data_IF_480109055292
#
_entry.id   IF_480109055292
#
_cell.length_a   1.000
_cell.length_b   1.000
_cell.length_c   1.000
_cell.angle_alpha   90.00
_cell.angle_beta   90.00
_cell.angle_gamma   90.00
#
_symmetry.space_group_name_H-M   'P 1'
#
loop_
_entity.id
_entity.type
_entity.pdbx_description
1 polymer ?
#
# COMPACT_ATOMS: atom_id res chain seq x y z
N UNK A 1 4.21 -1.16 -29.26
CA UNK A 1 3.81 -0.42 -28.39
C UNK A 1 4.05 -1.29 -26.75
N UNK A 2 4.30 -1.06 -25.80
CA UNK A 2 4.90 -1.11 -24.48
C UNK A 2 4.50 -1.07 -23.06
N UNK A 3 4.10 -1.70 -22.16
CA UNK A 3 3.82 -0.87 -20.52
C UNK A 3 5.29 -1.14 -20.23
N UNK A 4 5.78 -0.70 -19.12
CA UNK A 4 7.18 -1.18 -18.00
C UNK A 4 6.27 -2.44 -16.97
N UNK A 5 5.19 -1.73 -16.30
CA UNK A 5 4.91 -3.49 -15.29
C UNK A 5 3.44 -3.51 -15.95
N UNK A 6 3.32 -4.31 -16.50
CA UNK A 6 1.54 -5.09 -16.39
C UNK A 6 1.22 -5.56 -15.49
N UNK A 7 0.02 -5.01 -14.12
CA UNK A 7 -0.66 -5.39 -13.14
C UNK A 7 -2.00 -6.12 -13.37
N UNK A 8 -2.14 -7.25 -12.84
CA UNK A 8 -3.59 -7.92 -12.85
C UNK A 8 -4.08 -7.03 -11.94
N UNK A 9 -5.36 -6.43 -12.07
CA UNK A 9 -6.03 -5.84 -11.00
C UNK A 9 -6.94 -5.99 -9.69
N UNK A 10 -7.28 -7.68 -9.98
CA UNK A 10 -7.62 -8.45 -9.30
C UNK A 10 -7.49 -9.72 -9.43
N UNK A 11 -7.43 -10.84 -8.09
CA UNK A 11 -7.19 -11.99 -8.08
C UNK A 11 -8.80 -12.96 -8.17
N UNK A 12 -8.09 -13.99 -8.96
CA UNK A 12 -9.71 -14.90 -9.20
C UNK A 12 -9.37 -16.16 -8.24
N UNK A 13 -9.23 -16.46 -7.41
CA UNK A 13 -8.95 -17.80 -6.58
C UNK A 13 -9.05 -19.12 -6.79
N UNK A 14 -10.55 -18.99 -7.97
CA UNK A 14 -11.09 -20.25 -7.98
C UNK A 14 -10.23 -20.70 -9.76
N UNK A 15 -9.11 -19.54 -10.03
CA UNK A 15 -8.29 -20.43 -11.07
C UNK A 15 -6.75 -20.59 -10.41
N UNK A 16 -6.49 -21.77 -10.60
CA UNK A 16 -5.13 -21.64 -10.41
C UNK A 16 -3.76 -21.12 -10.59
N UNK A 17 -3.17 -20.77 -9.85
CA UNK A 17 -1.81 -19.86 -9.83
C UNK A 17 -0.91 -19.94 -11.17
N UNK A 18 -0.40 -21.25 -11.66
CA UNK A 18 -0.14 -21.98 -12.83
C UNK A 18 -0.80 -21.35 -14.09
N UNK A 19 -1.90 -21.59 -14.44
CA UNK A 19 -2.41 -21.03 -15.52
C UNK A 19 -2.45 -19.21 -15.33
N UNK A 20 -2.39 -18.65 -14.84
CA UNK A 20 -2.08 -16.96 -14.80
C UNK A 20 -1.08 -16.55 -14.93
N UNK A 21 0.13 -17.51 -14.40
CA UNK A 21 1.23 -17.37 -14.54
C UNK A 21 1.80 -17.42 -16.10
N UNK A 22 1.43 -18.67 -16.73
CA UNK A 22 1.40 -19.24 -17.89
C UNK A 22 1.00 -18.13 -18.66
N UNK A 23 -0.02 -17.27 -18.55
CA UNK A 23 -0.96 -16.42 -19.84
C UNK A 23 0.36 -14.92 -19.54
N UNK A 24 0.46 -14.71 -18.04
CA UNK A 24 1.02 -13.69 -18.02
C UNK A 24 3.00 -13.76 -18.11
N UNK A 25 3.08 -15.36 -18.44
CA UNK A 25 4.61 -15.16 -19.28
C UNK A 25 4.43 -14.75 -20.78
N UNK A 26 3.49 -15.19 -21.53
CA UNK A 26 3.59 -14.44 -23.02
C UNK A 26 3.23 -13.19 -22.82
N UNK A 27 2.68 -12.54 -22.03
CA UNK A 27 2.66 -10.83 -21.65
C UNK A 27 4.32 -10.50 -22.23
N UNK A 28 4.70 -10.73 -21.28
CA UNK A 28 6.37 -10.65 -21.65
C UNK A 28 6.95 -11.20 -22.55
N UNK A 29 6.94 -12.37 -23.19
CA UNK A 29 7.15 -12.78 -23.83
C UNK A 29 7.06 -12.23 -25.49
N UNK A 30 5.48 -12.07 -25.44
CA UNK A 30 5.89 -11.15 -26.76
C UNK A 30 5.90 -9.67 -26.75
N UNK A 31 6.44 -8.75 -25.90
CA UNK A 31 6.94 -7.64 -25.67
C UNK A 31 6.01 -6.69 -25.29
N UNK A 32 4.75 -7.20 -24.58
CA UNK A 32 3.23 -6.14 -24.61
C UNK A 32 3.86 -5.11 -23.23
N UNK A 33 4.49 -6.40 -22.37
CA UNK A 33 5.07 -5.55 -21.05
C UNK A 33 6.59 -5.71 -20.51
N UNK A 34 7.38 -5.45 -20.02
CA UNK A 34 8.84 -5.51 -19.26
C UNK A 34 8.74 -6.52 -18.25
N UNK A 35 7.99 -6.07 -17.39
CA UNK A 35 7.72 -6.75 -15.91
C UNK A 35 6.48 -7.22 -15.78
N UNK A 36 5.51 -8.08 -14.94
CA UNK A 36 4.49 -8.17 -14.74
C UNK A 36 4.00 -8.28 -12.90
N UNK A 37 3.27 -7.28 -12.63
CA UNK A 37 3.09 -7.58 -11.17
C UNK A 37 1.05 -7.99 -10.94
N UNK A 38 0.79 -7.53 -9.91
CA UNK A 38 -0.14 -8.02 -9.08
C UNK A 38 -1.02 -6.73 -8.50
N UNK A 39 -2.25 -6.59 -8.20
CA UNK A 39 -3.16 -5.96 -7.96
C UNK A 39 -3.82 -6.60 -6.53
N UNK A 40 -4.15 -6.25 -5.19
CA UNK A 40 -5.01 -7.15 -4.89
C UNK A 40 -5.32 -8.54 -4.52
N UNK A 41 -3.55 -8.95 -4.62
CA UNK A 41 -3.87 -10.73 -4.15
C UNK A 41 -3.03 -10.64 -2.81
N UNK A 42 -2.96 -11.94 -2.09
CA UNK A 42 -2.56 -12.27 -1.02
C UNK A 42 -0.98 -12.07 -1.00
N UNK A 43 -0.25 -11.78 -0.09
CA UNK A 43 1.31 -12.05 -0.38
C UNK A 43 1.78 -13.93 -0.61
N UNK A 44 0.82 -14.23 0.43
CA UNK A 44 0.62 -16.15 0.56
C UNK A 44 0.53 -16.71 -1.27
N UNK A 45 -0.71 -15.56 -1.81
CA UNK A 45 -0.91 -16.70 -3.06
C UNK A 45 0.26 -16.00 -4.12
N UNK A 46 0.64 -14.75 -4.19
CA UNK A 46 1.71 -14.09 -4.53
C UNK A 46 2.99 -15.34 -4.69
N UNK A 47 3.67 -15.19 -3.63
CA UNK A 47 4.67 -15.95 -3.39
C UNK A 47 4.18 -18.11 -4.02
N UNK A 48 3.16 -18.30 -3.75
CA UNK A 48 2.61 -19.35 -4.49
C UNK A 48 2.97 -19.37 -6.14
N UNK A 49 2.56 -18.12 -6.62
CA UNK A 49 2.68 -17.58 -8.25
C UNK A 49 3.78 -17.47 -8.48
N UNK A 50 4.45 -17.09 -7.85
CA UNK A 50 6.40 -16.97 -7.98
C UNK A 50 7.21 -18.53 -8.07
N UNK A 51 6.94 -19.11 -7.02
CA UNK A 51 7.50 -20.56 -6.49
C UNK A 51 6.99 -21.79 -7.98
N UNK A 52 5.63 -21.06 -8.24
CA UNK A 52 5.44 -21.89 -9.89
C UNK A 52 6.07 -21.05 -10.86
N UNK A 53 6.20 -19.63 -10.90
CA UNK A 53 7.06 -19.39 -12.65
C UNK A 53 8.65 -20.11 -12.28
N UNK A 54 9.44 -19.79 -11.29
CA UNK A 54 10.16 -20.39 -10.89
C UNK A 54 10.73 -21.77 -11.31
N UNK A 55 9.76 -22.53 -10.74
CA UNK A 55 9.81 -24.01 -11.00
C UNK A 55 9.70 -24.58 -12.94
N UNK A 56 8.82 -23.92 -13.50
CA UNK A 56 8.75 -24.28 -14.48
C UNK A 56 9.29 -23.02 -15.65
N UNK A 57 10.62 -22.30 -14.86
CA UNK A 57 10.87 -21.36 -16.30
C UNK A 57 9.94 -20.55 -16.66
N UNK A 58 9.03 -19.87 -15.98
CA UNK A 58 8.26 -18.62 -16.28
C UNK A 58 9.03 -17.42 -15.99
N UNK A 59 8.51 -16.17 -16.08
CA UNK A 59 8.11 -14.76 -15.28
C UNK A 59 7.63 -15.07 -14.60
N UNK A 60 8.52 -14.33 -13.44
CA UNK A 60 7.32 -14.44 -11.83
C UNK A 60 6.53 -12.94 -11.85
N UNK A 61 6.21 -12.49 -11.45
CA UNK A 61 5.86 -10.98 -11.02
C UNK A 61 6.88 -10.32 -9.69
N UNK A 62 7.11 -9.22 -10.14
CA UNK A 62 7.84 -8.41 -9.53
C UNK A 62 7.50 -7.41 -8.37
N UNK A 63 6.21 -7.13 -8.49
CA UNK A 63 5.56 -6.17 -7.44
C UNK A 63 4.49 -6.42 -6.91
N UNK A 64 3.54 -5.43 -5.89
CA UNK A 64 2.68 -5.95 -5.61
C UNK A 64 1.64 -4.72 -5.46
N UNK A 65 0.74 -4.37 -5.54
CA UNK A 65 -0.33 -3.47 -5.23
C UNK A 65 -1.26 -3.59 -4.39
N UNK A 66 -0.76 -3.48 -3.24
CA UNK A 66 -2.19 -3.17 -2.48
C UNK A 66 -2.45 -1.82 -1.51
N UNK A 67 -3.60 -1.87 -0.46
CA UNK A 67 -3.80 -0.85 0.12
C UNK A 67 -3.13 -0.98 1.11
N UNK A 68 -2.09 0.32 1.83
CA UNK A 68 -1.28 0.68 2.51
C UNK A 68 -0.99 1.75 3.10
N UNK A 69 -0.92 1.67 4.28
CA UNK A 69 -1.74 3.14 5.12
C UNK A 69 -1.10 2.82 7.00
N UNK A 70 -0.93 3.78 7.64
CA UNK A 70 -0.93 3.81 8.82
C UNK A 70 -1.73 3.71 9.81
N UNK A 71 -3.05 3.89 9.19
CA UNK A 71 -4.26 3.51 9.85
C UNK A 71 -4.82 2.22 9.51
N UNK A 72 -4.96 1.52 11.17
CA UNK A 72 -5.61 -0.08 11.39
C UNK A 72 -6.63 0.08 10.41
N UNK A 73 -7.06 -1.13 9.63
CA UNK A 73 -8.26 -1.48 8.61
C UNK A 73 -7.70 -3.37 8.90
N UNK A 74 -9.38 -3.70 9.23
CA UNK A 74 -9.37 -5.18 9.07
C UNK A 74 -10.09 -5.29 7.52
N UNK A 75 -9.86 -6.82 7.25
CA UNK A 75 -10.81 -7.27 6.02
C UNK A 75 -12.37 -7.32 5.99
N UNK A 76 -12.50 -7.25 7.05
CA UNK A 76 -13.92 -6.82 7.64
C UNK A 76 -14.86 -5.59 7.85
N UNK A 77 -13.81 -4.10 7.76
CA UNK A 77 -13.85 -3.15 7.69
C UNK A 77 -14.00 -2.69 6.07
N UNK A 78 -13.48 -3.46 5.10
CA UNK A 78 -13.78 -3.27 3.71
C UNK A 78 -14.77 -3.51 3.11
N UNK A 79 -15.38 -2.09 2.06
CA UNK A 79 -16.80 -2.56 1.55
C UNK A 79 -16.63 -3.85 0.52
N UNK A 80 -15.06 -3.58 0.04
CA UNK A 80 -15.27 -4.85 -0.95
C UNK A 80 -13.85 -5.28 -0.54
N UNK A 81 -14.67 -6.86 -0.47
CA UNK A 81 -13.84 -7.91 0.59
C UNK A 81 -12.71 -8.62 -0.95
N UNK A 82 -12.84 -8.34 -1.92
CA UNK A 82 -11.67 -8.54 -3.22
C UNK A 82 -10.20 -7.53 -3.05
N UNK A 83 -10.27 -6.80 -1.66
CA UNK A 83 -9.45 -5.55 -1.99
C UNK A 83 -8.13 -6.50 -0.60
N UNK A 84 -7.36 -6.08 -0.73
CA UNK A 84 -6.29 -6.88 -0.19
C UNK A 84 -5.61 -5.37 0.82
N UNK A 85 -5.32 -5.59 2.12
CA UNK A 85 -4.96 -4.38 3.26
C UNK A 85 -3.21 -5.10 3.65
N UNK A 86 -2.40 -4.26 3.86
CA UNK A 86 -1.26 -4.80 4.56
C UNK A 86 -2.05 -5.28 5.97
N UNK A 87 -1.80 -5.85 6.52
CA UNK A 87 -2.18 -5.97 7.45
C UNK A 87 -0.69 -6.74 8.72
N UNK A 88 -0.32 -7.40 9.49
CA UNK A 88 0.75 -8.13 10.40
C UNK A 88 1.23 -9.34 9.38
N UNK A 89 -0.27 -10.25 8.83
CA UNK A 89 0.70 -11.27 7.45
C UNK A 89 1.15 -11.12 6.96
N UNK A 90 0.88 -9.74 6.07
CA UNK A 90 0.63 -9.82 5.07
C UNK A 90 2.29 -9.00 5.07
N UNK A 91 2.54 -8.02 6.22
CA UNK A 91 3.64 -7.05 6.20
C UNK A 91 4.74 -7.51 6.23
N UNK A 92 4.98 -9.34 7.25
CA UNK A 92 5.72 -10.14 7.24
C UNK A 92 5.91 -10.90 6.17
N UNK A 93 5.20 -11.18 5.33
CA UNK A 93 5.66 -12.25 3.95
C UNK A 93 6.40 -11.12 2.95
N UNK A 94 5.71 -9.60 3.18
CA UNK A 94 6.45 -9.12 1.80
C UNK A 94 7.83 -8.79 2.45
N UNK A 95 8.14 -8.58 3.77
CA UNK A 95 9.60 -8.14 4.41
C UNK A 95 10.33 -9.58 3.72
N UNK A 96 9.93 -10.63 4.27
CA UNK A 96 10.70 -11.59 4.30
C UNK A 96 10.53 -12.36 2.77
N UNK A 97 10.21 -12.18 1.58
CA UNK A 97 10.26 -12.50 0.17
C UNK A 97 10.71 -11.10 -1.00
N UNK A 98 10.82 -9.84 0.11
CA UNK A 98 11.89 -8.60 -0.30
C UNK A 98 11.02 -8.26 -2.14
N UNK A 99 9.32 -8.34 -2.52
CA UNK A 99 8.80 -8.04 -3.01
C UNK A 99 8.26 -6.48 -2.71
N UNK A 100 8.58 -5.62 -3.82
CA UNK A 100 8.50 -3.93 -3.72
C UNK A 100 6.92 -4.09 -4.06
N UNK A 101 6.18 -2.86 -2.70
CA UNK A 101 4.97 -2.59 -3.11
C UNK A 101 4.67 -1.49 -3.32
N UNK A 102 3.33 -1.35 -4.16
CA UNK A 102 2.72 -0.23 -4.77
C UNK A 102 1.35 0.12 -3.67
N UNK A 103 2.15 0.90 -2.88
CA UNK A 103 0.56 1.21 -1.92
C UNK A 103 0.28 1.97 -2.52
N UNK A 104 -1.54 1.95 -2.79
CA UNK A 104 -2.49 2.74 -3.06
C UNK A 104 -3.37 3.08 -1.53
N UNK A 105 -3.85 4.31 -1.56
CA UNK A 105 -4.68 5.56 -0.27
C UNK A 105 -3.54 5.29 0.94
N UNK A 106 -1.82 5.49 0.65
CA UNK A 106 -1.17 5.74 1.60
C UNK A 106 -1.57 6.75 2.60
N UNK A 107 -1.97 7.47 2.13
CA UNK A 107 -2.91 8.15 3.24
C UNK A 107 -4.20 8.23 3.85
N UNK A 108 -4.56 7.48 4.02
CA UNK A 108 -5.88 6.37 4.23
C UNK A 108 -6.89 7.63 4.09
N UNK A 109 -7.18 7.62 2.32
CA UNK A 109 -8.20 8.87 1.91
C UNK A 109 -8.09 9.95 2.57
N UNK A 110 -7.50 10.59 3.37
CA UNK A 110 -6.96 11.75 4.03
C UNK A 110 -6.96 12.10 5.42
N UNK A 111 -7.55 10.34 5.98
CA UNK A 111 -8.46 10.59 7.41
C UNK A 111 -7.27 11.51 8.16
N UNK A 112 -6.08 11.01 8.25
CA UNK A 112 -5.36 11.76 9.53
C UNK A 112 -5.41 13.55 9.40
N UNK A 113 -5.42 13.91 8.44
CA UNK A 113 -5.20 15.17 8.02
C UNK A 113 -6.87 16.18 8.09
N UNK A 114 -7.74 15.37 7.63
CA UNK A 114 -8.85 15.57 7.92
C UNK A 114 -9.45 15.80 9.24
N UNK A 115 -9.28 14.42 10.22
CA UNK A 115 -9.76 14.15 11.40
C UNK A 115 -8.53 15.20 12.27
N UNK A 116 -7.45 15.23 12.32
CA UNK A 116 -7.05 16.39 12.83
C UNK A 116 -6.91 17.65 12.86
N UNK A 117 -7.59 17.63 11.66
CA UNK A 117 -8.36 18.86 11.12
C UNK A 117 -9.58 20.03 12.25
N UNK A 118 -10.48 18.97 11.56
CA UNK A 118 -11.76 19.04 11.73
C UNK A 118 -12.69 18.24 12.49
N UNK A 119 -12.25 16.90 13.05
CA UNK A 119 -12.95 15.94 13.58
C UNK A 119 -13.23 15.09 12.43
N UNK A 120 -14.28 13.72 13.19
CA UNK A 120 -15.33 13.02 12.45
C UNK A 120 -16.41 13.85 11.46
N UNK A 121 -16.91 14.81 11.53
CA UNK A 121 -17.93 15.44 10.91
C UNK A 121 -17.50 15.56 10.01
N UNK A 122 -16.45 16.39 9.47
CA UNK A 122 -16.14 16.90 7.66
C UNK A 122 -15.44 15.38 7.30
N UNK A 123 -15.42 13.92 7.88
CA UNK A 123 -14.59 13.21 7.21
C UNK A 123 -15.53 12.73 5.94
N UNK A 124 -15.22 12.28 4.61
CA UNK A 124 -15.82 11.77 3.76
C UNK A 124 -16.36 10.01 3.92
N UNK A 125 -17.00 9.46 3.50
CA UNK A 125 -18.21 8.58 3.81
C UNK A 125 -16.54 7.28 3.98
N UNK A 126 -15.43 7.29 2.65
CA UNK A 126 -14.76 6.46 2.46
C UNK A 126 -13.45 6.87 3.70
N UNK A 127 -13.47 7.88 4.32
CA UNK A 127 -12.48 8.10 5.13
C UNK A 127 -13.14 7.54 7.14
N UNK A 128 -13.93 7.70 6.78
CA UNK A 128 -15.21 7.08 8.37
C UNK A 128 -14.79 5.96 8.87
N UNK A 129 -14.37 4.91 7.72
CA UNK A 129 -14.17 3.48 7.63
C UNK A 129 -13.14 3.69 8.75
N UNK A 130 -12.00 4.62 8.53
CA UNK A 130 -10.79 4.56 9.83
C UNK A 130 -11.20 5.25 11.01
N UNK A 131 -12.08 6.17 11.03
CA UNK A 131 -12.83 6.41 12.42
C UNK A 131 -12.89 6.03 13.67
N UNK A 132 -12.09 5.02 14.13
CA UNK A 132 -11.97 3.92 14.95
C UNK A 132 -11.30 4.37 16.06
N UNK A 133 -11.17 3.76 17.34
CA UNK A 133 -10.76 4.43 18.14
C UNK A 133 -9.35 3.76 18.41
N UNK A 134 -8.91 2.87 18.03
CA UNK A 134 -7.63 2.46 17.41
C UNK A 134 -6.54 3.71 16.60
N UNK A 135 -7.68 4.17 15.55
CA UNK A 135 -7.28 5.48 14.56
C UNK A 135 -6.83 6.72 15.11
N UNK A 136 -8.28 6.98 16.10
CA UNK A 136 -7.45 8.01 16.72
C UNK A 136 -6.94 8.53 17.76
N UNK A 137 -6.35 7.51 18.29
CA UNK A 137 -5.46 7.46 19.01
C UNK A 137 -3.39 7.70 18.13
N UNK A 138 -4.03 6.61 16.99
CA UNK A 138 -2.79 7.02 15.84
C UNK A 138 -2.70 8.13 15.46
N UNK A 139 -3.93 9.06 15.63
CA UNK A 139 -4.05 10.26 14.98
C UNK A 139 -3.41 11.21 16.31
N UNK A 140 -3.56 10.77 16.98
CA UNK A 140 -3.01 11.86 18.19
C UNK A 140 -1.34 11.83 18.03
N UNK A 141 -1.01 10.97 18.22
CA UNK A 141 0.35 10.21 17.79
C UNK A 141 0.86 10.80 16.64
N UNK A 142 0.03 10.62 15.44
CA UNK A 142 1.15 11.17 14.26
C UNK A 142 1.11 12.86 14.53
N UNK A 143 0.25 13.68 15.31
CA UNK A 143 -0.03 14.94 15.08
C UNK A 143 1.08 15.31 16.12
N UNK A 144 1.25 14.87 17.11
CA UNK A 144 2.87 14.86 17.82
C UNK A 144 4.10 14.64 17.10
N UNK A 145 4.21 13.85 16.55
CA UNK A 145 4.99 13.86 15.53
C UNK A 145 5.53 14.87 14.50
N UNK A 146 4.38 15.18 14.25
CA UNK A 146 3.98 16.13 13.33
C UNK A 146 4.65 17.23 13.79
N UNK A 147 4.14 17.36 14.40
CA UNK A 147 4.63 18.84 15.91
C UNK A 147 6.15 19.12 16.03
N UNK A 148 7.15 17.79 16.30
CA UNK A 148 8.37 17.31 16.24
C UNK A 148 8.99 17.48 15.21
N UNK A 149 8.29 17.18 14.30
CA UNK A 149 8.95 17.19 12.78
C UNK A 149 9.02 18.38 12.00
N UNK A 150 7.99 18.85 12.31
CA UNK A 150 7.73 20.24 11.60
C UNK A 150 6.66 19.91 10.13
N UNK A 151 6.13 18.86 10.11
CA UNK A 151 5.67 18.41 8.56
C UNK A 151 4.15 18.13 8.92
N UNK A 152 3.40 18.03 7.43
CA UNK A 152 1.75 17.65 7.75
C UNK A 152 1.62 16.26 7.62
N UNK A 153 0.70 15.84 8.73
CA UNK A 153 -0.17 14.64 8.25
C UNK A 153 0.18 13.48 7.57
N UNK A 154 -0.18 14.66 5.93
CA UNK A 154 -0.01 13.77 5.04
C UNK A 154 1.57 13.67 4.52
N UNK A 155 2.38 14.71 4.69
CA UNK A 155 3.88 14.47 4.63
C UNK A 155 4.42 12.59 5.23
N UNK A 156 3.49 12.77 6.51
CA UNK A 156 4.02 11.74 7.21
C UNK A 156 3.59 10.20 6.74
N UNK A 157 2.60 10.31 6.29
CA UNK A 157 2.34 9.01 5.86
C UNK A 157 3.00 8.76 4.26
N UNK A 158 3.41 9.88 3.59
CA UNK A 158 4.37 9.50 2.82
C UNK A 158 5.30 8.98 2.86
N UNK A 159 6.00 9.71 3.64
CA UNK A 159 7.64 8.82 4.64
C UNK A 159 7.50 7.25 5.18
N UNK A 160 5.91 7.60 5.87
CA UNK A 160 5.89 6.16 6.86
C UNK A 160 5.60 5.03 5.35
N UNK A 161 5.41 5.26 4.12
CA UNK A 161 5.64 4.18 3.58
C UNK A 161 7.12 3.74 2.81
N UNK A 162 7.58 5.23 2.66
CA UNK A 162 9.22 4.92 1.96
C UNK A 162 9.98 4.99 2.86
N UNK A 163 9.76 5.35 3.94
CA UNK A 163 10.97 4.97 5.07
C UNK A 163 10.87 3.11 5.81
N UNK A 164 9.86 2.75 5.83
CA UNK A 164 9.56 1.52 5.98
C UNK A 164 10.76 0.04 5.52
N UNK A 165 10.71 -0.79 6.23
CA UNK A 165 11.63 -2.02 5.58
C UNK A 165 11.08 -2.77 4.62
N UNK A 166 9.32 -2.66 4.67
CA UNK A 166 9.30 -3.26 3.42
C UNK A 166 9.52 -2.41 1.76
N UNK A 167 10.26 -2.75 0.88
CA UNK A 167 9.93 -1.55 -0.19
C UNK A 167 9.02 -1.15 -0.98
N UNK A 168 8.11 0.27 -0.58
CA UNK A 168 7.35 0.45 -0.35
C UNK A 168 7.47 1.74 -1.17
N UNK A 169 6.22 2.21 -2.29
CA UNK A 169 6.08 3.43 -3.62
C UNK A 169 4.46 3.75 -2.78
N UNK A 170 4.59 5.09 -2.34
CA UNK A 170 3.45 6.04 -2.05
C UNK A 170 2.63 6.33 -3.49
N UNK A 171 1.42 5.86 -3.79
CA UNK A 171 0.78 5.99 -5.06
C UNK A 171 -0.60 7.25 -4.53
N UNK A 172 0.10 8.36 -4.69
CA UNK A 172 -0.58 9.45 -3.99
C UNK A 172 -1.60 9.98 -5.41
N UNK A 173 -2.43 10.37 -4.74
CA UNK A 173 -3.63 11.13 -5.62
C UNK A 173 -3.90 12.58 -4.75
N UNK A 174 -3.89 13.77 -5.00
CA UNK A 174 -4.46 15.06 -4.89
C UNK A 174 -5.29 15.54 -5.44
N UNK A 175 -6.62 16.63 -4.99
CA UNK A 175 -7.16 17.55 -5.66
C UNK A 175 -6.88 18.65 -6.05
N UNK A 176 -6.03 19.09 -5.17
CA UNK A 176 -5.36 20.56 -5.69
C UNK A 176 -3.92 20.21 -5.62
N UNK A 177 -3.02 21.36 -6.46
CA UNK A 177 -1.47 21.32 -6.30
C UNK A 177 -0.85 21.85 -4.78
N UNK A 178 -2.12 22.96 -3.97
CA UNK A 178 -1.50 22.74 -2.89
C UNK A 178 -1.35 21.61 -1.50
N UNK A 179 -2.19 20.55 -2.40
CA UNK A 179 -2.41 19.42 -1.56
C UNK A 179 -1.20 18.42 -2.13
N UNK A 180 -0.95 18.46 -3.58
CA UNK A 180 0.08 17.86 -4.16
C UNK A 180 2.17 18.42 -3.10
N UNK A 181 2.10 19.73 -2.84
CA UNK A 181 3.30 20.25 -2.83
C UNK A 181 3.27 19.73 -1.39
N UNK A 182 2.44 19.71 -0.37
CA UNK A 182 2.58 19.36 0.40
C UNK A 182 2.28 17.81 0.93
N UNK A 183 1.87 17.09 0.31
CA UNK A 183 2.38 15.23 0.26
C UNK A 183 3.76 15.44 -0.68
N UNK A 184 4.30 16.13 -1.87
CA UNK A 184 5.53 16.10 -1.81
C UNK A 184 6.42 16.23 -0.18
N UNK A 185 6.72 17.14 -0.09
CA UNK A 185 7.57 17.49 1.35
C UNK A 185 7.73 16.10 1.73
N UNK A 186 6.73 15.03 2.48
CA UNK A 186 7.25 13.65 2.48
C UNK A 186 8.29 13.13 1.84
N UNK A 187 8.45 12.90 0.77
CA UNK A 187 9.36 11.99 0.03
C UNK A 187 10.67 12.70 0.68
N UNK A 188 11.32 13.36 1.00
CA UNK A 188 12.39 13.57 1.68
C UNK A 188 12.37 13.91 3.20
N UNK A 189 11.29 13.93 3.72
CA UNK A 189 11.20 13.24 5.54
C UNK A 189 11.79 11.81 5.55
N UNK A 190 12.25 11.99 6.56
CA UNK A 190 13.15 10.93 7.07
C UNK A 190 12.79 10.23 8.66
N UNK A 191 12.07 9.33 8.57
CA UNK A 191 11.41 8.60 10.20
C UNK A 191 11.91 7.31 10.38
N UNK A 192 12.38 7.04 11.73
CA UNK A 192 12.94 5.84 12.09
C UNK A 192 12.43 4.35 12.41
N UNK A 193 12.69 3.44 11.83
CA UNK A 193 11.86 2.09 12.51
C UNK A 193 11.16 2.73 13.88
N UNK A 194 11.86 2.98 14.83
CA UNK A 194 11.10 3.37 16.27
C UNK A 194 9.92 4.75 16.47
N UNK A 195 10.40 5.59 15.56
CA UNK A 195 8.93 6.15 15.44
C UNK A 195 7.98 5.85 14.59
N UNK A 196 8.02 4.28 13.36
CA UNK A 196 6.85 4.21 13.00
C UNK A 196 6.22 3.04 14.15
N UNK A 197 6.77 2.53 14.78
CA UNK A 197 6.87 1.53 15.56
C UNK A 197 5.89 1.62 16.59
N UNK A 198 6.35 3.12 17.13
CA UNK A 198 5.52 4.10 18.08
C UNK A 198 4.24 4.74 17.85
N UNK A 199 3.71 4.71 16.29
CA UNK A 199 2.30 5.17 15.89
C UNK A 199 1.72 3.65 15.63
N UNK A 200 1.97 3.12 15.32
CA UNK A 200 1.60 1.59 15.13
C UNK A 200 1.16 0.78 16.67
N UNK A 201 1.82 1.09 17.84
CA UNK A 201 1.23 0.65 19.02
C UNK A 201 -0.04 1.44 19.40
#
# INVERSE_FOLDING_TARGET
DYVDIYCLHRDDERIPVGEIVDVMDNVVKEGFARSIGVSNWSAKRLNEANEYARKHNRTPFTSSQIQWNMAHCTREDMLDKTLYFMDDEEYKLYKENKIPVMAYSPQAVGFFSKYLESGEEKLSDRAKMYCTDVNKKRAEKVRQLCEKLGCSPAALCVAYITCNPVDGYAVVSNSTMKQMEDTLTGVDLKITQDMIDWILE
#
